data_IF_325096909709
#
_entry.id   IF_325096909709
#
_cell.length_a   1.000
_cell.length_b   1.000
_cell.length_c   1.000
_cell.angle_alpha   90.00
_cell.angle_beta   90.00
_cell.angle_gamma   90.00
#
_symmetry.space_group_name_H-M   'P 1'
#
loop_
_entity.id
_entity.type
_entity.pdbx_description
1 polymer ?
#
# COMPACT_ATOMS: atom_id res chain seq x y z
N UNK A 1 -4.88 2.60 -21.18
CA UNK A 1 -4.41 0.90 -21.07
C UNK A 1 -6.13 0.74 -20.45
N UNK A 2 -6.82 -0.36 -20.90
CA UNK A 2 -8.42 -0.83 -21.03
C UNK A 2 -8.11 -2.02 -19.81
N UNK A 3 -9.41 -2.19 -19.08
CA UNK A 3 -9.36 -3.28 -17.55
C UNK A 3 -8.81 -4.85 -18.09
N UNK A 4 -9.38 -4.76 -19.50
CA UNK A 4 -9.27 -6.45 -20.19
C UNK A 4 -7.71 -6.72 -20.19
N UNK A 5 -7.04 -5.47 -20.81
CA UNK A 5 -5.41 -5.56 -20.74
C UNK A 5 -4.83 -6.07 -19.23
N UNK A 6 -5.43 -4.89 -18.39
CA UNK A 6 -4.83 -5.37 -17.16
C UNK A 6 -5.37 -6.34 -16.42
N UNK A 7 -6.32 -7.04 -16.49
CA UNK A 7 -6.75 -8.69 -16.31
C UNK A 7 -6.13 -9.75 -16.34
N UNK A 8 -5.58 -9.40 -17.91
CA UNK A 8 -4.83 -10.39 -18.73
C UNK A 8 -3.16 -10.50 -18.58
N UNK A 9 -2.78 -8.88 -17.83
CA UNK A 9 -1.36 -9.42 -17.39
C UNK A 9 -1.62 -9.68 -15.91
N UNK A 10 -2.67 -9.52 -15.07
CA UNK A 10 -2.61 -9.64 -13.53
C UNK A 10 -2.46 -11.47 -14.16
N UNK A 11 -3.52 -12.04 -14.50
CA UNK A 11 -3.55 -13.61 -14.78
C UNK A 11 -2.42 -14.24 -15.22
N UNK A 12 -1.66 -13.49 -16.40
CA UNK A 12 -0.57 -14.16 -16.76
C UNK A 12 0.80 -13.95 -15.48
N UNK A 13 0.97 -12.86 -15.01
CA UNK A 13 1.92 -13.00 -13.60
C UNK A 13 1.41 -13.28 -12.31
N UNK A 14 0.44 -14.14 -12.42
CA UNK A 14 -0.67 -15.01 -11.37
C UNK A 14 -0.86 -14.08 -9.91
N UNK A 15 -1.07 -13.11 -9.91
CA UNK A 15 -1.67 -11.87 -9.39
C UNK A 15 -3.52 -12.23 -8.56
N UNK A 16 -3.28 -12.50 -7.84
CA UNK A 16 -4.99 -12.33 -6.97
C UNK A 16 -5.97 -11.06 -7.43
N UNK A 17 -6.90 -10.99 -7.79
CA UNK A 17 -7.49 -9.86 -7.94
C UNK A 17 -9.41 -10.08 -8.23
N UNK A 18 -9.87 -9.13 -7.64
CA UNK A 18 -11.51 -8.69 -7.64
C UNK A 18 -11.66 -7.47 -8.23
N UNK A 19 -12.35 -7.80 -9.58
CA UNK A 19 -12.95 -6.58 -10.33
C UNK A 19 -14.62 -6.31 -9.56
N UNK A 20 -14.85 -4.84 -9.47
CA UNK A 20 -16.12 -4.55 -9.36
C UNK A 20 -16.15 -3.51 -10.38
N UNK A 21 -17.13 -3.38 -11.04
CA UNK A 21 -17.17 -2.45 -12.46
C UNK A 21 -15.94 -2.07 -13.10
N UNK A 22 -15.52 -0.75 -13.21
CA UNK A 22 -14.43 0.30 -13.21
C UNK A 22 -13.41 -0.09 -12.32
N UNK A 23 -13.27 -1.00 -11.19
CA UNK A 23 -12.05 -1.41 -10.63
C UNK A 23 -11.74 -2.47 -10.29
N UNK A 24 -10.28 -2.61 -10.28
CA UNK A 24 -9.72 -3.68 -10.61
C UNK A 24 -8.75 -3.70 -8.43
N UNK A 25 -9.37 -4.22 -7.78
CA UNK A 25 -8.56 -4.36 -6.60
C UNK A 25 -7.56 -5.59 -6.77
N UNK A 26 -6.07 -5.37 -6.75
CA UNK A 26 -4.95 -6.00 -6.60
C UNK A 26 -4.57 -6.63 -5.25
N UNK A 27 -4.56 -7.91 -4.74
CA UNK A 27 -4.21 -8.46 -3.63
C UNK A 27 -2.63 -8.51 -3.82
N UNK A 28 -2.32 -7.80 -2.82
CA UNK A 28 -0.51 -8.09 -2.61
C UNK A 28 -0.64 -8.96 -1.24
N UNK A 29 1.18 -9.32 -1.21
CA UNK A 29 1.43 -10.08 -0.23
C UNK A 29 1.35 -8.54 1.08
N UNK A 30 1.39 -9.50 2.25
CA UNK A 30 1.21 -8.54 3.73
C UNK A 30 0.18 -7.73 4.11
N UNK A 31 -0.71 -8.17 3.90
CA UNK A 31 -2.70 -7.43 3.50
C UNK A 31 -2.31 -6.10 2.70
N UNK A 32 -2.09 -6.09 1.92
CA UNK A 32 -1.50 -4.87 1.03
C UNK A 32 -2.45 -4.93 -0.06
N UNK A 33 -3.31 -3.88 -0.33
CA UNK A 33 -4.16 -4.15 -1.50
C UNK A 33 -3.77 -2.72 -2.83
N UNK A 34 -4.00 -2.94 -3.96
CA UNK A 34 -3.82 -2.14 -5.01
C UNK A 34 -5.24 -1.77 -5.56
N UNK A 35 -5.46 -0.79 -5.20
CA UNK A 35 -6.93 -0.28 -6.61
C UNK A 35 -6.36 0.40 -7.58
N UNK A 36 -7.07 -0.27 -8.91
CA UNK A 36 -6.85 0.50 -10.11
C UNK A 36 -8.11 0.90 -10.88
N UNK A 37 -8.49 2.24 -10.59
CA UNK A 37 -9.42 2.88 -10.82
C UNK A 37 -9.75 3.22 -12.46
N UNK A 38 -10.61 2.96 -12.91
CA UNK A 38 -10.67 2.78 -14.17
C UNK A 38 -11.37 3.93 -14.87
N UNK A 39 -12.55 4.36 -14.34
CA UNK A 39 -13.66 5.18 -14.33
C UNK A 39 -13.91 6.30 -14.75
N UNK A 40 -12.28 6.86 -14.72
CA UNK A 40 -11.53 8.16 -15.24
C UNK A 40 -10.87 7.87 -16.54
N UNK A 41 -11.39 8.69 -17.85
CA UNK A 41 -11.04 8.50 -19.33
C UNK A 41 -9.53 8.67 -19.93
N UNK A 42 -8.97 9.49 -18.81
CA UNK A 42 -7.88 10.19 -19.01
C UNK A 42 -6.59 9.36 -18.33
N UNK A 43 -6.96 8.86 -17.06
CA UNK A 43 -5.93 7.94 -16.53
C UNK A 43 -6.67 7.05 -15.62
N UNK A 44 -5.26 5.85 -15.20
CA UNK A 44 -6.02 5.10 -14.09
C UNK A 44 -5.26 5.76 -13.23
N UNK A 45 -6.48 5.43 -11.74
CA UNK A 45 -6.34 5.67 -10.71
C UNK A 45 -5.50 4.79 -9.63
N UNK A 46 -4.34 4.66 -9.35
CA UNK A 46 -3.73 3.77 -8.40
C UNK A 46 -3.79 4.35 -7.25
N UNK A 47 -4.14 3.82 -6.28
CA UNK A 47 -4.42 3.73 -4.83
C UNK A 47 -3.76 2.76 -4.33
N UNK A 48 -3.32 3.12 -3.15
CA UNK A 48 -2.67 1.84 -1.93
C UNK A 48 -3.58 1.85 -0.48
N UNK A 49 -4.24 0.84 -0.39
CA UNK A 49 -4.93 0.40 0.56
C UNK A 49 -4.04 -0.58 1.96
N UNK A 50 -4.07 -0.66 2.54
CA UNK A 50 -3.53 -1.88 3.64
C UNK A 50 -5.28 -2.11 4.05
N UNK A 51 -5.13 -3.55 4.29
CA UNK A 51 -6.26 -4.35 4.68
C UNK A 51 -5.93 -4.09 6.20
N UNK A 52 -7.11 -5.18 6.71
CA UNK A 52 -6.93 -5.63 8.19
C UNK A 52 -6.03 -6.73 8.11
N UNK A 53 -5.31 -7.06 9.40
CA UNK A 53 -3.87 -8.24 9.68
C UNK A 53 -2.69 -7.25 9.29
N UNK A 54 -2.10 -6.23 9.26
CA UNK A 54 -1.22 -5.79 8.65
C UNK A 54 -0.48 -4.64 9.89
N UNK A 55 0.98 -5.01 9.44
CA UNK A 55 2.09 -4.50 10.67
C UNK A 55 2.35 -3.18 10.74
N UNK A 56 1.14 -2.51 10.38
CA UNK A 56 1.08 -0.95 10.56
C UNK A 56 -0.31 -0.57 11.50
N UNK A 57 -1.33 -1.24 10.57
CA UNK A 57 -2.46 -0.56 11.41
C UNK A 57 -3.41 -2.17 11.95
N UNK A 58 -2.93 -3.16 12.44
CA UNK A 58 -3.34 -4.43 12.38
C UNK A 58 -4.99 -4.15 11.49
N UNK A 59 -5.86 -4.41 12.71
CA UNK A 59 -7.24 -4.48 12.15
C UNK A 59 -7.97 -3.41 11.13
N UNK A 60 -7.18 -2.38 11.37
CA UNK A 60 -7.99 -1.04 10.48
C UNK A 60 -7.43 -0.47 8.95
N UNK A 61 -8.83 -0.73 8.58
CA UNK A 61 -8.46 -0.74 6.59
C UNK A 61 -7.93 0.77 6.91
N UNK A 62 -7.26 1.21 6.24
CA UNK A 62 -6.70 2.60 5.70
C UNK A 62 -5.76 2.89 4.54
N UNK A 63 -5.49 4.04 3.89
CA UNK A 63 -4.26 4.35 3.20
C UNK A 63 -3.06 4.20 3.89
N UNK A 64 -1.88 3.38 2.79
CA UNK A 64 -0.82 3.55 3.76
C UNK A 64 -0.52 4.82 4.36
N UNK A 65 -0.45 6.06 3.89
CA UNK A 65 -0.63 7.78 4.41
C UNK A 65 -0.82 7.43 5.40
N UNK A 66 -2.18 7.33 5.90
CA UNK A 66 -2.78 7.66 6.64
C UNK A 66 -2.61 6.36 7.68
N UNK A 67 -1.97 5.19 7.11
CA UNK A 67 -1.51 4.13 8.29
C UNK A 67 0.15 4.83 8.90
N UNK A 68 0.95 5.31 7.99
CA UNK A 68 2.38 6.29 9.24
C UNK A 68 1.81 7.06 10.08
N UNK A 69 0.74 7.51 9.73
CA UNK A 69 0.36 8.85 10.37
C UNK A 69 0.23 8.38 11.54
N UNK A 70 -0.91 7.43 11.60
CA UNK A 70 -1.58 6.86 12.92
C UNK A 70 -0.67 5.98 13.79
N UNK A 71 0.43 5.39 12.85
CA UNK A 71 1.62 4.70 13.70
C UNK A 71 2.32 5.59 14.48
N UNK A 72 2.74 6.96 13.79
CA UNK A 72 3.24 8.16 14.45
C UNK A 72 2.65 8.43 15.72
N UNK A 73 1.68 8.99 15.39
CA UNK A 73 0.83 9.68 16.93
C UNK A 73 0.85 8.52 17.74
N UNK A 74 0.36 7.19 17.55
CA UNK A 74 0.09 6.35 18.64
C UNK A 74 1.17 6.16 18.87
N UNK A 75 2.54 6.27 18.76
CA UNK A 75 3.97 6.12 19.41
C UNK A 75 4.36 6.92 19.91
N UNK A 76 3.89 8.54 19.82
CA UNK A 76 4.15 9.70 20.45
C UNK A 76 2.98 9.58 21.72
N UNK A 77 2.08 8.90 21.62
CA UNK A 77 1.20 8.77 22.65
C UNK A 77 1.66 7.70 23.88
N UNK A 78 1.82 6.61 23.32
CA UNK A 78 2.46 5.56 24.24
C UNK A 78 3.62 6.05 24.78
N UNK A 79 4.51 6.52 24.43
CA UNK A 79 6.04 6.95 24.58
C UNK A 79 5.57 7.93 25.55
N UNK A 80 5.16 9.17 25.42
CA UNK A 80 4.74 9.84 26.49
C UNK A 80 4.14 10.17 27.79
N UNK A 81 2.83 8.74 27.23
CA UNK A 81 2.45 8.12 28.87
C UNK A 81 3.59 7.05 29.70
N UNK A 82 4.12 6.12 29.09
CA UNK A 82 5.38 5.30 29.54
C UNK A 82 6.13 6.25 30.32
N UNK A 83 6.70 7.52 29.66
CA UNK A 83 7.97 8.86 29.79
C UNK A 83 7.43 9.33 31.20
N UNK A 84 6.37 8.66 32.07
CA UNK A 84 5.48 9.79 33.09
C UNK A 84 6.46 8.81 34.22
N UNK A 85 6.31 7.44 33.86
CA UNK A 85 7.36 6.53 35.13
C UNK A 85 8.63 6.68 34.52
N UNK A 86 9.39 6.16 33.52
CA UNK A 86 10.30 5.76 32.72
C UNK A 86 10.43 6.56 31.76
N UNK A 87 11.10 7.66 31.79
CA UNK A 87 11.66 8.51 30.66
C UNK A 87 12.80 7.68 29.42
N UNK A 88 13.61 7.20 29.89
CA UNK A 88 14.28 6.35 29.07
C UNK A 88 13.56 5.56 28.42
N UNK A 89 12.84 4.68 29.21
CA UNK A 89 12.14 3.33 28.57
C UNK A 89 10.83 3.95 27.46
N UNK A 90 10.34 5.02 28.30
CA UNK A 90 9.52 6.19 26.99
C UNK A 90 10.10 6.59 25.92
N UNK A 91 11.59 7.20 26.09
CA UNK A 91 11.78 7.32 24.66
C UNK A 91 12.67 5.76 23.96
N UNK A 92 13.46 5.32 24.96
CA UNK A 92 13.08 3.68 23.96
C UNK A 92 11.97 3.48 22.90
N UNK A 93 11.22 3.68 23.41
CA UNK A 93 9.77 2.85 22.65
C UNK A 93 9.56 4.08 21.66
N UNK A 94 9.27 5.34 21.50
CA UNK A 94 9.36 6.53 21.02
C UNK A 94 10.15 5.73 19.47
N UNK A 95 11.76 5.47 19.54
CA UNK A 95 12.37 5.52 18.69
C UNK A 95 12.41 4.10 18.09
N UNK A 96 12.28 2.89 18.64
CA UNK A 96 11.19 2.01 17.94
C UNK A 96 10.62 1.76 17.50
N UNK A 97 9.00 2.55 17.72
CA UNK A 97 8.18 2.76 17.19
C UNK A 97 8.15 3.30 15.93
N UNK A 98 8.96 4.26 15.58
CA UNK A 98 9.39 5.26 14.79
C UNK A 98 10.06 4.42 13.95
N UNK A 99 11.05 3.73 13.76
CA UNK A 99 11.51 2.70 13.29
C UNK A 99 11.16 1.43 12.86
N UNK A 100 10.01 0.94 13.26
CA UNK A 100 9.13 0.10 12.64
C UNK A 100 8.57 0.58 11.58
N UNK A 101 7.79 2.02 12.28
CA UNK A 101 6.66 2.46 11.13
C UNK A 101 7.25 2.93 10.09
N UNK A 102 8.63 3.47 9.78
CA UNK A 102 9.09 3.69 8.50
C UNK A 102 10.11 2.42 8.04
N UNK A 103 10.56 1.60 8.59
CA UNK A 103 10.98 0.45 7.69
C UNK A 103 9.60 -0.88 6.94
N UNK A 104 8.29 -0.26 8.02
CA UNK A 104 6.98 -0.87 7.49
C UNK A 104 6.43 0.01 6.33
N UNK A 105 6.37 1.18 5.95
CA UNK A 105 6.51 2.01 5.28
C UNK A 105 6.91 1.74 4.14
N UNK A 106 8.09 1.95 3.81
CA UNK A 106 8.98 1.98 3.21
C UNK A 106 8.64 0.71 2.24
N UNK A 107 8.72 -0.90 2.94
CA UNK A 107 8.55 -2.09 2.71
C UNK A 107 7.31 -1.65 1.83
N UNK A 108 6.20 -1.20 1.83
CA UNK A 108 4.43 -1.21 1.12
C UNK A 108 4.71 -0.32 0.02
N UNK A 109 5.38 1.05 0.23
CA UNK A 109 6.10 1.69 -0.65
C UNK A 109 6.54 1.25 -1.86
N UNK A 110 7.62 0.23 -1.75
CA UNK A 110 8.39 -0.18 -3.13
C UNK A 110 7.64 -1.34 -3.92
N UNK A 111 7.00 -1.97 -2.62
CA UNK A 111 6.09 -3.19 -3.67
C UNK A 111 5.28 -2.16 -4.50
N UNK A 112 4.63 -1.58 -4.19
CA UNK A 112 3.51 -0.65 -4.92
C UNK A 112 4.00 0.07 -5.80
N UNK A 113 5.25 0.77 -5.92
CA UNK A 113 5.99 1.11 -6.56
C UNK A 113 6.56 0.52 -8.08
N UNK A 114 6.96 -0.56 -6.87
CA UNK A 114 7.74 -1.82 -7.92
C UNK A 114 6.10 -2.28 -9.20
N UNK A 115 5.06 -2.80 -8.45
CA UNK A 115 4.15 -2.99 -9.13
C UNK A 115 3.48 -2.05 -10.21
N UNK A 116 3.39 -0.52 -9.45
CA UNK A 116 2.77 0.69 -10.32
C UNK A 116 3.85 0.33 -11.92
N UNK A 117 5.20 -0.09 -11.62
CA UNK A 117 6.30 0.47 -13.03
C UNK A 117 5.81 -0.97 -13.76
N UNK A 118 5.70 -1.95 -13.66
CA UNK A 118 6.08 -3.22 -14.19
C UNK A 118 4.46 -3.09 -15.03
N UNK A 119 3.47 -2.36 -14.22
CA UNK A 119 2.40 -2.52 -15.28
C UNK A 119 2.51 -1.15 -16.11
N UNK A 120 2.83 0.01 -15.99
CA UNK A 120 3.62 1.07 -16.94
C UNK A 120 4.18 0.17 -17.88
N UNK A 121 5.27 -0.34 -17.46
CA UNK A 121 6.52 -1.17 -18.65
C UNK A 121 5.44 -1.68 -19.59
N UNK A 122 4.49 -2.85 -19.07
CA UNK A 122 3.76 -3.62 -19.53
C UNK A 122 2.64 -3.08 -20.54
N UNK A 123 2.05 -1.67 -20.53
CA UNK A 123 0.85 -0.96 -20.93
C UNK A 123 1.80 -0.07 -22.29
N UNK A 124 2.97 -0.03 -22.10
CA UNK A 124 4.26 0.81 -22.93
C UNK A 124 4.12 -0.24 -24.19
N UNK A 125 4.67 -1.74 -23.55
CA UNK A 125 5.06 -2.82 -24.47
C UNK A 125 3.38 -2.82 -25.53
N UNK A 126 2.48 -3.04 -24.78
CA UNK A 126 1.17 -3.19 -25.65
C UNK A 126 0.50 -1.99 -26.58
N UNK A 127 1.52 -0.76 -25.93
CA UNK A 127 0.77 0.63 -27.09
C UNK A 127 1.45 0.15 -28.29
N UNK A 128 2.94 -0.23 -28.27
CA UNK A 128 3.13 -0.42 -29.52
C UNK A 128 3.05 -1.74 -30.34
N UNK A 129 2.33 -1.97 -29.94
CA UNK A 129 2.04 -3.60 -30.76
C UNK A 129 0.51 -3.63 -31.73
N UNK A 130 -0.20 -2.02 -31.30
CA UNK A 130 -0.83 -1.74 -31.98
C UNK A 130 -0.45 -0.35 -33.21
N UNK A 131 0.09 -0.91 -34.42
CA UNK A 131 -0.22 -0.72 -35.93
C UNK A 131 -0.45 -1.32 -36.35
#
# INVERSE_FOLDING_TARGET
MTIENTETFLIKFGYNFTRDNNELMVQMPLSQYISLDFAQDEAIHISNKLNSWNYLTGFIKMELKHAFIFNLILGVVISYGISFYDTKLGLGIFIASSIWSIIWTLTYKERSDRFKQFLLKWSQQYSKVTV
#
